data_IF_832163416754
#
_entry.id   IF_832163416754
#
_cell.length_a   1.000
_cell.length_b   1.000
_cell.length_c   1.000
_cell.angle_alpha   90.00
_cell.angle_beta   90.00
_cell.angle_gamma   90.00
#
_symmetry.space_group_name_H-M   'P 1'
#
loop_
_entity.id
_entity.type
_entity.pdbx_description
1 polymer ?
#
# COMPACT_ATOMS: atom_id res chain seq x y z
N UNK A 1 6.35 0.21 -15.64
CA UNK A 1 6.19 1.15 -14.76
C UNK A 1 6.36 1.23 -13.25
N UNK A 2 6.40 1.98 -12.34
CA UNK A 2 6.36 2.22 -10.91
C UNK A 2 5.32 2.82 -10.68
N UNK A 3 4.18 2.65 -10.01
CA UNK A 3 3.01 3.36 -9.73
C UNK A 3 2.54 3.45 -8.39
N UNK A 4 2.38 4.72 -7.71
CA UNK A 4 1.88 4.88 -6.64
C UNK A 4 0.42 4.87 -6.15
N UNK A 5 0.35 4.40 -5.58
CA UNK A 5 -1.83 4.07 -5.02
C UNK A 5 -1.95 4.57 -3.49
N UNK A 6 -2.85 5.72 -3.73
CA UNK A 6 -3.15 6.01 -2.29
C UNK A 6 -4.03 5.37 -2.21
N UNK A 7 -4.85 5.00 -0.67
CA UNK A 7 -6.09 4.02 -0.36
C UNK A 7 -6.11 2.61 -0.64
N UNK A 8 -4.82 1.92 -1.00
CA UNK A 8 -4.70 1.12 -1.33
C UNK A 8 -4.98 -0.19 -0.96
N UNK A 9 -5.75 -0.29 0.55
CA UNK A 9 -6.24 -0.77 1.39
C UNK A 9 -7.80 -1.12 0.89
N UNK A 10 -8.50 0.21 0.15
CA UNK A 10 -9.36 0.51 0.20
C UNK A 10 -10.18 -0.31 -0.85
N UNK A 11 -11.45 -0.15 -0.97
CA UNK A 11 -12.09 -1.12 -2.17
C UNK A 11 -12.07 -0.67 -3.81
N UNK A 12 -11.68 0.37 -4.03
CA UNK A 12 -11.30 0.60 -5.45
C UNK A 12 -9.63 0.40 -5.55
N UNK A 13 -9.03 1.10 -4.17
CA UNK A 13 -7.50 1.31 -4.65
C UNK A 13 -7.02 -0.57 -4.48
N UNK A 14 -7.72 -1.38 -3.64
CA UNK A 14 -6.87 -2.60 -3.53
C UNK A 14 -7.15 -3.29 -5.01
N UNK A 15 -8.61 -3.22 -5.59
CA UNK A 15 -8.67 -3.93 -6.80
C UNK A 15 -7.63 -3.42 -8.07
N UNK A 16 -7.19 -2.43 -8.00
CA UNK A 16 -6.29 -1.23 -8.32
C UNK A 16 -5.21 -1.90 -8.97
N UNK A 17 -4.80 -2.13 -7.16
CA UNK A 17 -2.91 -2.75 -6.95
C UNK A 17 -3.06 -4.19 -7.65
N UNK A 18 -4.22 -4.94 -7.45
CA UNK A 18 -4.13 -6.29 -7.91
C UNK A 18 -4.33 -6.56 -9.68
N UNK A 19 -4.85 -5.44 -10.44
CA UNK A 19 -4.81 -5.71 -11.72
C UNK A 19 -3.33 -4.87 -12.32
N UNK A 20 -2.88 -3.76 -11.49
CA UNK A 20 -1.97 -3.53 -11.65
C UNK A 20 -0.03 -4.33 -11.79
N UNK A 21 -0.60 -5.12 -10.30
CA UNK A 21 0.14 -6.38 -9.94
C UNK A 21 0.46 -7.43 -10.74
N UNK A 22 -1.04 -7.59 -11.48
CA UNK A 22 -0.89 -8.71 -12.31
C UNK A 22 -0.31 -8.74 -13.74
N UNK A 23 -0.41 -7.22 -14.12
CA UNK A 23 0.34 -6.79 -15.33
C UNK A 23 1.72 -6.51 -15.35
N UNK A 24 2.24 -7.04 -14.00
CA UNK A 24 3.72 -7.13 -13.96
C UNK A 24 4.51 -5.46 -13.43
N UNK A 25 3.45 -4.34 -12.87
CA UNK A 25 3.97 -3.19 -12.92
C UNK A 25 4.55 -2.95 -10.95
N UNK A 26 5.35 -2.61 -11.14
CA UNK A 26 5.81 -2.24 -9.62
C UNK A 26 4.75 -1.37 -9.10
N UNK A 27 4.41 -1.75 -8.02
CA UNK A 27 3.36 -0.86 -6.93
C UNK A 27 3.96 -0.41 -5.70
N UNK A 28 3.45 0.77 -5.41
CA UNK A 28 3.63 1.20 -3.92
C UNK A 28 2.53 1.48 -3.74
N UNK A 29 2.08 1.07 -2.41
CA UNK A 29 0.98 1.54 -1.98
C UNK A 29 0.43 2.33 -0.40
N UNK A 30 -0.20 2.99 -0.59
CA UNK A 30 -0.41 3.72 1.14
C UNK A 30 -1.63 3.92 1.64
N UNK A 31 -2.53 3.55 2.94
CA UNK A 31 -3.03 3.67 3.43
C UNK A 31 -2.95 4.21 4.74
N UNK A 32 -3.76 5.15 5.44
CA UNK A 32 -3.47 5.50 6.67
C UNK A 32 -4.62 4.64 7.22
N UNK A 33 -5.51 3.47 6.64
CA UNK A 33 -5.78 2.66 7.91
C UNK A 33 -7.11 3.26 8.84
N UNK A 34 -7.51 4.34 8.20
CA UNK A 34 -8.65 4.92 9.40
C UNK A 34 -9.80 3.72 9.21
N UNK A 35 -10.32 4.02 11.16
CA UNK A 35 -11.60 3.50 11.23
C UNK A 35 -12.89 3.59 10.57
N UNK A 36 -13.03 4.88 10.04
CA UNK A 36 -14.01 5.65 9.39
C UNK A 36 -15.15 4.06 8.79
N UNK A 37 -14.50 2.72 8.59
CA UNK A 37 -15.23 1.69 8.01
C UNK A 37 -14.12 0.19 8.92
N UNK A 38 -14.67 -0.86 9.03
CA UNK A 38 -14.09 -2.01 9.82
C UNK A 38 -12.96 -2.28 8.92
N UNK A 39 -11.67 -1.95 10.05
CA UNK A 39 -10.50 -2.19 9.41
C UNK A 39 -10.11 -3.55 9.03
N UNK A 40 -10.44 -4.39 9.44
CA UNK A 40 -10.87 -5.93 9.31
C UNK A 40 -10.72 -6.21 8.00
N UNK A 41 -11.68 -5.41 7.15
CA UNK A 41 -11.90 -5.37 5.93
C UNK A 41 -10.85 -4.85 4.89
N UNK A 42 -10.04 -4.02 5.10
CA UNK A 42 -8.68 -3.28 4.91
C UNK A 42 -7.49 -4.49 5.12
N UNK A 43 -7.27 -5.11 6.10
CA UNK A 43 -6.50 -6.32 6.34
C UNK A 43 -6.66 -7.28 5.74
N UNK A 44 -7.78 -7.49 5.31
CA UNK A 44 -8.25 -8.89 4.54
C UNK A 44 -7.46 -8.58 3.27
N UNK A 45 -8.09 -7.31 2.46
CA UNK A 45 -7.43 -7.16 1.47
C UNK A 45 -6.34 -6.99 1.39
N UNK A 46 -5.34 -6.25 2.46
CA UNK A 46 -3.60 -6.29 2.13
C UNK A 46 -3.39 -7.66 2.28
N UNK A 47 -3.95 -8.77 2.94
CA UNK A 47 -3.35 -10.05 3.28
C UNK A 47 -3.96 -10.80 1.48
N UNK A 48 -4.80 -10.39 0.75
CA UNK A 48 -5.13 -11.12 -0.71
C UNK A 48 -3.39 -10.30 -1.25
N UNK A 49 -3.17 -9.34 -1.12
CA UNK A 49 -2.01 -8.88 -1.59
C UNK A 49 -0.83 -9.23 -1.09
N UNK A 50 -0.65 -9.81 -0.30
CA UNK A 50 0.75 -10.42 0.70
C UNK A 50 1.16 -9.47 1.68
N UNK A 51 0.52 -8.87 2.06
CA UNK A 51 0.80 -8.08 3.76
C UNK A 51 0.00 -8.21 4.70
N UNK A 52 0.93 -8.98 5.35
CA UNK A 52 0.21 -9.26 6.97
C UNK A 52 -0.09 -8.31 7.86
N UNK A 53 -1.45 -8.22 8.63
CA UNK A 53 -1.81 -6.70 9.51
C UNK A 53 -0.10 -6.61 10.50
N UNK A 54 0.39 -7.76 11.22
CA UNK A 54 1.67 -7.54 12.28
C UNK A 54 2.77 -7.26 11.61
N UNK A 55 2.77 -7.02 10.23
CA UNK A 55 3.72 -5.87 9.51
C UNK A 55 3.37 -4.57 9.35
N UNK A 56 2.04 -3.96 9.47
CA UNK A 56 1.50 -3.03 8.71
C UNK A 56 1.80 -1.76 9.67
N UNK A 57 3.39 -1.65 10.33
CA UNK A 57 3.24 -0.39 11.28
C UNK A 57 3.62 0.64 10.43
N UNK A 58 3.17 1.95 11.46
CA UNK A 58 3.39 3.44 11.09
C UNK A 58 4.09 3.72 10.36
N UNK A 59 4.14 4.07 8.99
CA UNK A 59 5.64 4.71 8.39
C UNK A 59 6.72 3.59 8.36
N UNK A 60 6.59 2.18 8.06
CA UNK A 60 7.84 1.61 7.98
C UNK A 60 6.82 0.26 6.48
N UNK A 61 7.75 0.22 6.24
CA UNK A 61 7.39 -0.41 4.21
C UNK A 61 7.09 -1.82 4.46
N UNK A 62 6.62 -2.00 4.24
CA UNK A 62 6.51 -3.85 4.08
C UNK A 62 6.44 -4.52 2.66
N UNK A 63 7.28 -5.06 1.58
CA UNK A 63 7.23 -5.80 0.78
C UNK A 63 6.25 -6.91 1.03
N UNK A 64 5.46 -7.30 -0.14
CA UNK A 64 4.67 -8.27 0.21
C UNK A 64 5.11 -10.02 -0.40
N UNK A 65 4.92 -10.59 0.29
CA UNK A 65 4.86 -12.20 0.68
C UNK A 65 4.45 -13.04 -0.54
N UNK A 66 3.91 -12.29 -1.39
CA UNK A 66 2.91 -13.18 -2.65
C UNK A 66 3.23 -12.16 -3.71
N UNK A 67 3.63 -11.06 -4.08
CA UNK A 67 4.01 -9.99 -4.67
C UNK A 67 5.27 -9.28 -4.96
N UNK A 68 6.45 -10.01 -5.53
CA UNK A 68 7.42 -9.11 -5.32
C UNK A 68 7.71 -7.49 -5.72
N UNK A 69 6.83 -7.52 -6.88
CA UNK A 69 6.45 -5.84 -7.12
C UNK A 69 5.72 -5.28 -6.56
N UNK A 70 5.20 -5.37 -5.52
CA UNK A 70 4.43 -4.63 -4.54
C UNK A 70 4.83 -4.39 -2.78
N UNK A 71 4.88 -3.35 -2.71
CA UNK A 71 5.12 -2.54 -1.13
C UNK A 71 4.01 -1.75 -0.83
N UNK A 72 4.14 -2.17 0.64
CA UNK A 72 3.04 -0.92 1.06
C UNK A 72 3.56 -0.40 2.50
N UNK A 73 3.26 1.03 2.14
CA UNK A 73 3.32 1.95 3.61
C UNK A 73 1.88 2.39 3.98
N UNK A 74 1.97 1.66 5.52
CA UNK A 74 0.86 2.26 6.13
C UNK A 74 1.19 3.99 6.64
N UNK A 75 0.58 5.09 6.01
CA UNK A 75 0.90 6.53 6.31
C UNK A 75 -0.32 7.36 6.01
N UNK A 76 -0.84 8.24 6.52
CA UNK A 76 -1.50 9.00 5.97
C UNK A 76 -0.76 10.37 4.97
N UNK A 77 -1.42 10.36 3.58
CA UNK A 77 -1.24 11.19 2.98
C UNK A 77 -0.93 12.65 3.32
N UNK A 78 -1.98 13.38 4.28
CA UNK A 78 -1.56 14.61 4.79
C UNK A 78 -0.18 14.67 5.05
N UNK A 79 0.73 13.63 5.18
CA UNK A 79 1.57 14.24 5.89
C UNK A 79 2.89 14.08 4.90
N UNK A 80 3.29 15.90 4.08
CA UNK A 80 3.93 16.27 3.16
C UNK A 80 5.58 15.79 3.42
N UNK A 81 5.95 15.52 4.83
CA UNK A 81 7.23 15.28 4.55
C UNK A 81 7.65 13.67 4.51
N UNK A 82 6.75 12.81 5.13
CA UNK A 82 6.62 11.13 4.77
C UNK A 82 6.71 11.24 2.89
N UNK A 83 5.71 11.80 2.52
CA UNK A 83 5.31 12.10 0.86
C UNK A 83 6.54 12.11 0.10
N UNK A 84 7.31 13.63 0.60
CA UNK A 84 8.60 13.80 -0.15
C UNK A 84 9.75 12.44 0.14
N UNK A 85 9.88 12.32 1.25
CA UNK A 85 10.78 11.35 1.42
C UNK A 85 10.55 9.89 0.68
N UNK A 86 9.14 9.63 0.46
CA UNK A 86 8.80 8.41 -0.37
C UNK A 86 9.14 8.53 -1.73
N UNK A 87 9.11 9.64 -2.19
CA UNK A 87 8.89 10.43 -3.77
C UNK A 87 10.34 10.62 -4.00
N UNK A 88 10.90 10.39 -3.07
CA UNK A 88 12.92 10.72 -3.14
C UNK A 88 13.85 9.09 -2.97
N UNK A 89 13.09 8.63 -2.02
CA UNK A 89 13.45 6.78 -1.95
C UNK A 89 13.35 5.95 -2.63
N UNK A 90 12.07 6.12 -3.19
CA UNK A 90 11.54 5.55 -4.29
C UNK A 90 11.87 5.44 -6.10
N UNK A 91 12.46 7.07 -5.73
CA UNK A 91 12.50 7.43 -7.38
C UNK A 91 11.13 7.68 -8.19
N UNK A 92 9.94 8.46 -7.80
CA UNK A 92 9.36 8.21 -8.67
C UNK A 92 9.25 9.18 -9.54
#
# INVERSE_FOLDING_TARGET
>A
MKILVTGAAGFIGFHTCKILLEREHKVFGIDNINDYYDVSLKYERLLQLGIEKSHCIENKQVVSSKFTNFCFQKTDIINKNILEKIFEVEKF
#
